data_IF_704870888220
#
_entry.id   IF_704870888220
#
_cell.length_a   1.000
_cell.length_b   1.000
_cell.length_c   1.000
_cell.angle_alpha   90.00
_cell.angle_beta   90.00
_cell.angle_gamma   90.00
#
_symmetry.space_group_name_H-M   'P 1'
#
loop_
_entity.id
_entity.type
_entity.pdbx_description
1 polymer ?
#
# COMPACT_ATOMS: atom_id res chain seq x y z
N UNK A 1 -3.19 0.43 -11.93
CA UNK A 1 -2.35 1.47 -11.90
C UNK A 1 -3.27 2.53 -13.10
N UNK A 2 -4.03 2.79 -12.86
CA UNK A 2 -4.99 3.90 -14.11
C UNK A 2 -4.61 4.64 -14.27
N UNK A 3 -4.67 5.30 -13.15
CA UNK A 3 -4.98 6.69 -13.54
C UNK A 3 -2.83 7.87 -13.05
N UNK A 4 -2.77 8.42 -14.06
CA UNK A 4 -1.77 9.47 -13.65
C UNK A 4 -1.75 10.11 -12.41
N UNK A 5 -0.50 10.23 -11.70
CA UNK A 5 -0.04 10.49 -10.13
C UNK A 5 1.12 11.57 -10.81
N UNK A 6 1.64 12.05 -9.54
CA UNK A 6 2.69 13.35 -9.32
C UNK A 6 3.91 12.51 -10.14
N UNK A 7 4.54 12.90 -10.44
CA UNK A 7 6.03 12.71 -11.03
C UNK A 7 7.15 11.95 -9.84
N UNK A 8 7.55 10.96 -10.59
CA UNK A 8 8.26 10.24 -9.60
C UNK A 8 9.39 10.49 -8.86
N UNK A 9 10.13 11.79 -9.34
CA UNK A 9 11.09 13.01 -9.09
C UNK A 9 10.67 13.72 -8.02
N UNK A 10 9.59 14.40 -7.92
CA UNK A 10 8.92 14.74 -6.90
C UNK A 10 8.59 14.15 -5.93
N UNK A 11 8.20 12.40 -5.32
CA UNK A 11 8.09 11.68 -4.62
C UNK A 11 9.40 11.06 -4.02
N UNK A 12 10.34 11.17 -4.73
CA UNK A 12 11.58 10.65 -4.51
C UNK A 12 12.38 11.61 -3.92
N UNK A 13 12.53 13.16 -4.35
CA UNK A 13 12.86 14.30 -3.61
C UNK A 13 12.25 14.30 -2.34
N UNK A 14 11.25 14.62 -2.17
CA UNK A 14 10.35 14.59 -1.17
C UNK A 14 10.14 13.35 0.32
N UNK A 15 10.95 12.12 -0.28
CA UNK A 15 11.49 11.07 0.74
C UNK A 15 12.85 10.89 1.36
N UNK A 16 13.79 11.97 -0.23
CA UNK A 16 15.03 12.31 0.76
C UNK A 16 15.24 13.48 1.62
N UNK A 17 14.27 14.41 1.49
CA UNK A 17 14.16 15.26 2.30
C UNK A 17 12.78 14.89 3.50
N UNK A 18 12.95 14.23 3.74
CA UNK A 18 12.66 13.22 5.04
C UNK A 18 12.36 14.21 6.36
N UNK A 19 11.80 15.09 6.70
CA UNK A 19 12.28 15.62 8.35
C UNK A 19 12.38 14.85 9.42
N UNK A 20 13.70 14.80 10.59
CA UNK A 20 13.69 14.18 11.07
C UNK A 20 12.73 13.84 12.27
N UNK A 21 11.44 14.63 12.15
CA UNK A 21 10.92 14.29 13.59
C UNK A 21 10.05 13.00 13.00
N UNK A 22 10.14 12.73 11.43
CA UNK A 22 9.63 11.31 10.97
C UNK A 22 10.01 10.31 10.73
N UNK A 23 11.75 10.57 11.50
CA UNK A 23 13.01 9.67 11.13
C UNK A 23 12.84 9.16 12.71
N UNK A 24 11.98 10.01 14.05
CA UNK A 24 12.24 9.38 15.34
C UNK A 24 11.60 8.10 15.56
N UNK A 25 11.32 7.73 16.87
CA UNK A 25 10.91 6.62 17.19
C UNK A 25 9.82 6.76 16.94
N UNK A 26 8.85 5.98 17.12
CA UNK A 26 7.49 5.57 16.85
C UNK A 26 7.18 5.48 18.40
N UNK A 27 6.22 5.74 19.00
CA UNK A 27 5.26 5.10 20.57
C UNK A 27 4.89 3.72 20.39
N UNK A 28 5.75 2.70 21.51
CA UNK A 28 5.16 1.62 21.71
C UNK A 28 5.27 0.93 23.19
N UNK A 29 3.99 0.78 23.50
CA UNK A 29 4.19 0.21 24.69
C UNK A 29 4.70 -0.48 25.69
N UNK A 30 4.81 -0.20 27.01
CA UNK A 30 6.27 -0.09 27.43
C UNK A 30 7.32 0.25 27.45
N UNK A 31 7.93 0.99 26.41
CA UNK A 31 8.48 1.67 26.31
C UNK A 31 8.79 3.20 26.66
N UNK A 32 9.33 3.53 27.92
CA UNK A 32 9.40 5.13 27.58
C UNK A 32 10.30 6.25 27.27
N UNK A 33 9.30 6.60 25.75
CA UNK A 33 10.03 7.81 25.28
C UNK A 33 9.38 8.99 25.38
N UNK A 34 9.54 10.13 25.54
CA UNK A 34 9.12 11.19 25.80
C UNK A 34 8.39 12.14 24.71
N UNK A 35 9.87 11.60 23.31
CA UNK A 35 9.94 12.27 21.75
C UNK A 35 9.40 11.20 21.08
N UNK A 36 8.75 10.08 21.40
CA UNK A 36 8.41 8.74 20.48
C UNK A 36 6.88 9.45 20.14
N UNK A 37 6.47 8.98 18.43
CA UNK A 37 5.55 9.87 18.17
C UNK A 37 4.48 8.89 18.06
N UNK A 38 3.23 9.20 19.01
CA UNK A 38 1.94 8.43 18.38
C UNK A 38 1.51 8.75 16.84
N UNK A 39 1.95 7.57 16.23
CA UNK A 39 1.53 7.31 15.41
C UNK A 39 0.30 6.71 14.59
N UNK A 40 -0.71 6.38 15.47
CA UNK A 40 -2.17 6.25 15.03
C UNK A 40 -2.96 7.77 14.95
N UNK A 41 -2.24 8.79 16.14
CA UNK A 41 -2.53 10.47 15.68
C UNK A 41 -1.95 10.73 14.57
N UNK A 42 -0.94 10.59 13.97
CA UNK A 42 -0.10 11.22 12.89
C UNK A 42 -0.79 10.48 11.38
N UNK A 43 -1.54 9.34 11.52
CA UNK A 43 -2.26 9.05 10.58
C UNK A 43 -3.74 9.24 10.46
N UNK A 44 -4.43 9.53 11.70
CA UNK A 44 -5.41 10.35 11.82
C UNK A 44 -5.46 12.00 11.41
N UNK A 45 -4.05 12.42 12.03
CA UNK A 45 -3.84 14.01 11.06
C UNK A 45 -3.65 13.87 9.43
N UNK A 46 -3.03 12.90 9.24
CA UNK A 46 -3.14 12.89 7.65
C UNK A 46 -4.50 12.47 6.55
N UNK A 47 -5.26 11.55 7.46
CA UNK A 47 -6.37 11.62 6.62
C UNK A 47 -7.56 12.55 7.13
N UNK A 48 -6.71 13.63 8.02
CA UNK A 48 -8.02 14.78 8.18
C UNK A 48 -7.27 15.73 7.18
N UNK A 49 -6.10 15.82 6.80
CA UNK A 49 -5.32 16.62 5.51
C UNK A 49 -6.52 16.70 4.43
N UNK A 50 -7.03 15.11 3.91
CA UNK A 50 -7.45 14.75 3.14
C UNK A 50 -8.90 15.21 2.80
N UNK A 51 -8.92 15.68 4.36
CA UNK A 51 -10.89 15.75 4.04
C UNK A 51 -11.40 14.87 5.32
N UNK A 52 -11.21 14.10 5.87
CA UNK A 52 -11.58 12.35 6.73
C UNK A 52 -11.47 12.61 8.72
N UNK A 53 -11.69 12.05 8.75
CA UNK A 53 -11.35 11.23 9.93
C UNK A 53 -11.87 10.13 10.01
N UNK A 54 -10.51 9.18 10.70
CA UNK A 54 -10.80 7.60 10.85
C UNK A 54 -11.83 7.33 12.22
N UNK A 55 -12.58 6.26 12.20
CA UNK A 55 -13.09 5.89 13.34
C UNK A 55 -11.91 5.43 14.21
N UNK A 56 -12.02 5.14 15.58
CA UNK A 56 -10.99 4.58 16.45
C UNK A 56 -10.68 3.39 16.39
N UNK A 57 -11.58 2.70 15.61
CA UNK A 57 -11.23 1.09 15.46
C UNK A 57 -9.89 1.18 14.04
N UNK A 58 -9.92 1.60 13.07
CA UNK A 58 -9.65 1.33 12.23
C UNK A 58 -7.77 2.07 12.40
N UNK A 59 -7.67 3.17 13.68
CA UNK A 59 -6.59 3.19 13.74
C UNK A 59 -5.83 2.42 15.16
N UNK A 60 -6.47 1.40 15.52
CA UNK A 60 -6.00 0.66 16.26
C UNK A 60 -4.46 -0.42 15.77
N UNK A 61 -4.32 -0.19 14.44
CA UNK A 61 -2.98 -1.17 13.94
C UNK A 61 -1.91 -0.42 14.13
N UNK A 62 -2.27 0.79 13.71
CA UNK A 62 -1.23 2.05 14.29
C UNK A 62 -0.40 2.83 15.75
N UNK A 63 -0.89 1.58 16.84
CA UNK A 63 -0.55 1.49 18.05
C UNK A 63 0.17 0.37 18.45
N UNK A 64 1.99 0.99 18.73
CA UNK A 64 2.66 -0.11 19.11
C UNK A 64 2.61 -0.87 19.60
N UNK A 65 2.22 -2.51 20.11
CA UNK A 65 2.06 -3.34 21.36
C UNK A 65 3.92 -3.94 21.59
N UNK A 66 4.37 -4.53 20.55
CA UNK A 66 5.60 -5.02 20.43
C UNK A 66 7.03 -4.04 20.05
N UNK A 67 7.63 -3.89 20.58
CA UNK A 67 9.04 -3.31 20.19
C UNK A 67 9.54 -4.26 18.58
N UNK A 68 9.67 -5.13 18.38
CA UNK A 68 10.51 -6.22 17.87
C UNK A 68 9.47 -6.55 16.12
N UNK A 69 8.36 -6.37 16.57
CA UNK A 69 7.20 -6.66 15.58
C UNK A 69 6.86 -4.95 15.26
N UNK A 70 6.90 -4.32 16.23
CA UNK A 70 5.76 -2.82 15.53
C UNK A 70 7.02 -1.82 15.28
N UNK A 71 8.47 -1.48 15.94
CA UNK A 71 9.03 -0.82 15.99
C UNK A 71 9.24 -0.04 14.66
N UNK A 72 9.91 -1.17 12.82
CA UNK A 72 10.11 -0.90 11.88
C UNK A 72 8.79 -0.86 11.17
N UNK A 73 7.11 -1.12 11.44
CA UNK A 73 6.46 -1.12 10.31
C UNK A 73 5.85 0.39 10.85
N UNK A 74 5.63 0.86 12.02
CA UNK A 74 5.33 2.07 12.48
C UNK A 74 6.08 3.04 12.23
N UNK A 75 7.54 3.00 11.91
CA UNK A 75 8.35 3.91 11.62
C UNK A 75 8.08 4.56 9.96
N UNK A 76 8.24 3.13 8.99
CA UNK A 76 7.60 3.39 8.09
C UNK A 76 6.20 3.74 7.77
N UNK A 77 5.36 3.66 8.52
CA UNK A 77 3.97 3.94 8.84
C UNK A 77 4.58 6.03 8.51
N UNK A 78 5.29 6.35 9.58
CA UNK A 78 5.70 7.46 9.56
C UNK A 78 5.93 8.28 8.39
N UNK A 79 7.17 7.63 7.49
CA UNK A 79 7.49 8.17 6.57
C UNK A 79 6.29 7.98 5.17
N UNK A 80 5.53 7.27 5.43
CA UNK A 80 4.65 7.18 4.32
C UNK A 80 3.57 8.36 4.93
N UNK A 81 3.08 8.60 5.95
CA UNK A 81 2.51 9.86 5.97
C UNK A 81 3.04 11.12 5.69
N UNK A 82 4.62 11.12 5.72
CA UNK A 82 5.25 12.49 5.06
C UNK A 82 5.21 12.30 3.71
N UNK A 83 5.04 11.38 3.15
CA UNK A 83 4.63 11.15 1.53
C UNK A 83 3.39 11.45 1.57
N UNK A 84 2.41 11.12 2.38
CA UNK A 84 1.13 10.98 1.01
C UNK A 84 0.50 12.28 2.03
N UNK A 85 1.40 13.29 3.00
CA UNK A 85 1.04 14.92 2.73
C UNK A 85 1.22 15.44 1.89
N UNK A 86 2.00 15.25 0.84
CA UNK A 86 2.35 15.53 -0.62
C UNK A 86 0.86 16.75 -0.99
N UNK A 87 1.27 17.81 -1.38
CA UNK A 87 0.10 18.87 -1.91
C UNK A 87 -0.88 18.05 -3.17
N UNK A 88 0.03 17.47 -4.05
CA UNK A 88 -0.69 16.54 -5.09
C UNK A 88 -1.79 15.79 -4.34
N UNK A 89 -1.22 15.17 -3.29
CA UNK A 89 -2.40 13.62 -2.69
C UNK A 89 -3.73 14.42 -1.98
N UNK A 90 -2.66 15.45 -1.06
CA UNK A 90 -3.95 16.21 -0.51
C UNK A 90 -5.38 16.75 -1.38
N UNK A 91 -4.84 17.60 -2.23
CA UNK A 91 -5.54 18.24 -3.48
C UNK A 91 -6.39 17.34 -4.59
N UNK A 92 -6.05 16.15 -3.96
CA UNK A 92 -6.80 15.03 -5.09
C UNK A 92 -7.09 14.58 -3.86
N UNK A 93 -7.80 14.56 -2.49
CA UNK A 93 -8.69 14.05 -1.80
C UNK A 93 -8.14 12.21 -1.72
N UNK A 94 -7.84 11.95 -1.42
CA UNK A 94 -7.34 10.53 -1.54
C UNK A 94 -8.51 9.38 -0.64
N UNK A 95 -9.00 8.41 -0.77
CA UNK A 95 -9.94 7.69 -0.10
C UNK A 95 -9.28 6.99 1.34
N UNK A 96 -10.35 6.93 1.81
CA UNK A 96 -9.55 7.02 3.18
C UNK A 96 -9.34 5.27 3.71
N UNK A 97 -9.97 4.50 2.68
CA UNK A 97 -9.77 3.01 2.74
C UNK A 97 -8.23 2.90 2.36
N UNK A 98 -8.19 3.77 0.97
CA UNK A 98 -7.08 3.29 0.70
C UNK A 98 -5.69 3.89 1.11
N UNK A 99 -6.07 5.10 2.19
CA UNK A 99 -4.68 5.59 2.39
C UNK A 99 -4.55 4.48 3.92
N UNK A 100 -5.67 4.01 4.55
CA UNK A 100 -5.44 3.40 5.33
C UNK A 100 -4.66 2.28 5.07
N UNK A 101 -4.36 1.31 4.02
CA UNK A 101 -4.86 0.08 3.13
C UNK A 101 -3.09 0.36 2.82
N UNK A 102 -2.44 1.30 2.83
CA UNK A 102 -1.20 2.00 2.14
C UNK A 102 -0.88 2.09 3.42
N UNK A 103 -0.95 2.73 4.47
CA UNK A 103 -0.26 2.79 5.56
C UNK A 103 0.16 1.69 6.63
N UNK A 104 -0.78 0.94 6.59
CA UNK A 104 -1.23 -0.37 7.19
C UNK A 104 -0.56 -1.89 6.71
N UNK A 105 -0.99 -2.31 5.28
CA UNK A 105 -0.66 -3.50 4.92
C UNK A 105 0.42 -2.96 3.63
N UNK A 106 0.69 -2.12 2.92
CA UNK A 106 1.63 -2.01 2.35
C UNK A 106 3.07 -1.07 2.67
N UNK A 107 2.93 -1.24 3.25
CA UNK A 107 4.03 -0.30 4.66
C UNK A 107 4.74 -0.85 5.52
N UNK A 108 3.46 -2.45 5.76
CA UNK A 108 3.94 -3.47 6.61
C UNK A 108 4.93 -4.66 5.74
N UNK A 109 4.16 -4.68 4.22
CA UNK A 109 5.08 -5.62 3.55
C UNK A 109 6.59 -4.95 3.34
N UNK A 110 6.27 -3.64 2.76
CA UNK A 110 7.85 -2.92 3.07
C UNK A 110 8.86 -3.06 4.37
N UNK A 111 8.39 -2.96 5.32
CA UNK A 111 9.15 -3.08 6.65
C UNK A 111 9.35 -4.42 6.89
N UNK A 112 9.02 -5.10 6.22
CA UNK A 112 9.59 -6.89 6.74
C UNK A 112 10.76 -7.12 5.72
N UNK A 113 10.47 -6.80 4.45
CA UNK A 113 11.76 -6.12 3.68
C UNK A 113 13.05 -5.68 4.00
N UNK A 114 13.23 -4.40 4.27
CA UNK A 114 14.08 -3.80 4.76
C UNK A 114 13.70 -2.64 5.82
N UNK A 115 14.70 -1.95 6.69
CA UNK A 115 14.58 -0.59 7.58
C UNK A 115 13.96 -0.09 7.28
N UNK A 116 13.03 1.06 7.71
CA UNK A 116 12.15 1.72 7.19
C UNK A 116 13.03 3.56 6.67
N UNK A 117 14.33 3.32 7.40
CA UNK A 117 14.91 4.44 7.42
C UNK A 117 15.89 4.68 5.98
N UNK A 118 16.13 3.18 5.33
CA UNK A 118 16.32 2.90 4.07
C UNK A 118 15.64 3.79 2.93
N UNK A 119 13.97 3.55 3.22
CA UNK A 119 13.55 4.09 2.39
C UNK A 119 13.39 5.95 2.49
N UNK A 120 14.53 6.26 2.78
CA UNK A 120 14.87 7.92 2.50
C UNK A 120 16.28 7.75 2.22
N UNK A 121 17.29 6.99 2.58
CA UNK A 121 18.66 6.95 2.53
C UNK A 121 18.70 6.47 0.96
N UNK A 122 18.61 5.45 0.49
CA UNK A 122 18.84 4.94 -0.54
C UNK A 122 17.73 4.88 -1.42
N UNK A 123 18.58 5.61 -2.96
CA UNK A 123 17.67 5.60 -3.77
C UNK A 123 16.83 4.71 -4.76
N UNK A 124 17.06 3.56 -4.32
CA UNK A 124 16.73 2.44 -5.48
C UNK A 124 15.06 2.23 -4.41
N UNK A 125 15.15 2.17 -3.13
CA UNK A 125 14.27 1.58 -2.21
C UNK A 125 13.50 2.93 -1.87
N UNK A 126 13.85 4.62 -2.16
CA UNK A 126 13.34 5.77 -2.08
C UNK A 126 11.99 5.54 -3.19
N UNK A 127 12.48 4.85 -4.78
CA UNK A 127 11.92 4.56 -5.45
C UNK A 127 10.61 3.37 -5.55
N UNK A 128 11.21 2.39 -4.86
CA UNK A 128 10.28 1.25 -4.58
C UNK A 128 9.23 1.66 -3.79
N UNK A 129 9.42 2.36 -2.57
CA UNK A 129 8.30 2.96 -1.61
C UNK A 129 7.18 3.73 -2.58
N UNK A 130 7.68 5.06 -3.54
CA UNK A 130 6.70 6.07 -3.97
C UNK A 130 6.03 4.69 -5.39
N UNK A 131 6.69 3.99 -5.97
CA UNK A 131 5.93 3.39 -7.07
C UNK A 131 5.04 2.19 -6.25
N UNK A 132 4.90 1.62 -5.04
CA UNK A 132 3.85 1.00 -4.35
C UNK A 132 2.97 1.66 -3.41
N UNK A 133 3.39 2.47 -3.21
CA UNK A 133 2.10 3.62 -3.02
C UNK A 133 1.32 4.19 -4.02
N UNK A 134 2.28 4.85 -5.03
CA UNK A 134 1.29 4.97 -5.93
C UNK A 134 0.67 3.54 -6.85
N UNK A 135 0.95 2.29 -6.82
CA UNK A 135 0.65 1.38 -7.68
C UNK A 135 -1.20 0.78 -6.04
N UNK A 136 -0.63 1.07 -5.00
CA UNK A 136 -1.94 0.97 -4.09
C UNK A 136 -3.25 1.58 -4.35
N UNK A 137 -2.57 3.03 -4.75
CA UNK A 137 -3.70 4.13 -4.91
C UNK A 137 -3.95 3.93 -6.47
N UNK A 138 -4.07 3.08 -7.42
CA UNK A 138 -4.14 2.87 -8.57
C UNK A 138 -3.68 4.08 -9.26
N UNK A 139 -2.80 4.66 -9.18
CA UNK A 139 -1.76 5.95 -9.77
C UNK A 139 -0.63 5.23 -10.12
N UNK A 140 -0.11 6.20 -11.55
CA UNK A 140 1.25 5.73 -11.53
C UNK A 140 1.92 6.68 -12.13
N UNK A 141 3.24 6.74 -11.95
CA UNK A 141 3.77 8.02 -12.19
C UNK A 141 3.83 9.15 -13.14
N UNK A 142 3.15 10.41 -13.31
CA UNK A 142 2.59 11.11 -14.17
C UNK A 142 3.46 11.04 -15.50
N UNK A 143 4.82 10.99 -15.54
CA UNK A 143 5.51 10.85 -16.86
C UNK A 143 5.60 9.40 -17.33
N UNK A 144 5.10 8.56 -16.94
CA UNK A 144 5.32 7.00 -17.34
C UNK A 144 3.97 6.64 -18.15
N UNK A 145 4.14 5.85 -18.94
CA UNK A 145 3.07 5.01 -19.51
C UNK A 145 2.74 3.95 -18.44
N UNK A 146 1.49 3.06 -18.78
CA UNK A 146 0.97 1.67 -17.91
C UNK A 146 2.46 0.83 -18.02
N UNK A 147 2.59 0.67 -19.08
CA UNK A 147 3.50 0.14 -19.30
C UNK A 147 5.21 -0.17 -18.77
N UNK A 148 5.43 1.32 -18.60
CA UNK A 148 6.89 1.33 -17.89
C UNK A 148 6.75 1.25 -17.05
N UNK A 149 5.44 2.02 -16.18
CA UNK A 149 5.45 1.87 -14.88
C UNK A 149 5.13 0.18 -13.84
N UNK A 150 4.46 -0.62 -15.01
CA UNK A 150 4.39 -2.17 -14.18
C UNK A 150 5.58 -2.61 -14.53
N UNK A 151 6.48 -2.27 -15.97
CA UNK A 151 7.84 -2.80 -15.89
C UNK A 151 8.79 -2.85 -14.91
N UNK A 152 8.89 -1.60 -14.40
CA UNK A 152 9.50 -0.76 -13.44
C UNK A 152 9.12 -1.06 -11.61
N UNK A 153 7.97 -1.27 -11.63
CA UNK A 153 7.82 -2.13 -10.28
C UNK A 153 7.97 -3.11 -10.19
N UNK A 154 7.63 -4.02 -10.92
CA UNK A 154 7.87 -5.33 -11.38
C UNK A 154 9.78 -6.03 -11.55
N UNK A 155 9.99 -4.94 -11.43
CA UNK A 155 12.02 -5.07 -11.84
C UNK A 155 12.37 -4.90 -10.04
N UNK A 156 11.92 -3.65 -9.50
CA UNK A 156 12.62 -2.99 -8.18
C UNK A 156 11.61 -4.17 -6.79
N UNK A 157 9.93 -4.28 -7.40
CA UNK A 157 9.66 -4.33 -5.84
C UNK A 157 9.74 -5.90 -6.04
N UNK A 158 10.43 -6.67 -5.37
CA UNK A 158 9.97 -7.99 -5.13
C UNK A 158 8.87 -8.72 -4.41
N UNK A 159 8.33 -7.86 -3.83
CA UNK A 159 7.17 -7.84 -2.83
C UNK A 159 6.00 -7.71 -3.71
N UNK A 160 5.69 -6.58 -4.55
CA UNK A 160 4.83 -6.60 -5.41
C UNK A 160 4.63 -7.90 -6.72
N UNK A 161 6.28 -8.51 -7.22
CA UNK A 161 6.43 -9.80 -8.27
C UNK A 161 5.73 -10.40 -7.23
N UNK A 162 5.94 -11.02 -5.93
CA UNK A 162 4.55 -11.93 -5.81
C UNK A 162 3.06 -11.78 -5.03
N UNK A 163 2.54 -10.46 -5.31
CA UNK A 163 1.35 -10.59 -4.98
C UNK A 163 1.22 -10.33 -6.64
N UNK A 164 1.26 -10.07 -7.47
CA UNK A 164 0.76 -10.10 -8.85
C UNK A 164 0.82 -11.42 -9.44
N UNK A 165 2.19 -12.36 -9.11
CA UNK A 165 2.23 -14.21 -9.10
C UNK A 165 1.06 -14.60 -8.64
N UNK A 166 0.25 -13.98 -6.93
CA UNK A 166 -1.09 -14.90 -6.28
C UNK A 166 -2.05 -14.04 -6.44
N UNK A 167 -2.39 -13.13 -7.25
CA UNK A 167 -3.35 -12.48 -7.58
C UNK A 167 -3.35 -12.98 -8.73
N UNK A 168 -2.80 -13.20 -10.05
CA UNK A 168 -2.40 -14.15 -11.04
C UNK A 168 -3.17 -15.53 -10.92
N UNK A 169 -2.82 -16.49 -10.15
CA UNK A 169 -2.93 -17.44 -9.44
C UNK A 169 -4.29 -17.77 -9.20
N UNK A 170 -5.18 -16.32 -8.42
CA UNK A 170 -6.70 -16.81 -7.49
C UNK A 170 -7.31 -16.20 -8.95
N UNK A 171 -6.88 -15.68 -9.60
CA UNK A 171 -7.80 -15.22 -11.24
C UNK A 171 -8.25 -16.51 -11.78
N UNK A 172 -6.80 -17.12 -12.65
CA UNK A 172 -7.03 -18.49 -13.24
C UNK A 172 -7.55 -19.08 -12.31
N UNK A 173 -7.74 -19.43 -11.34
CA UNK A 173 -8.31 -20.54 -10.29
C UNK A 173 -9.70 -20.60 -10.41
N UNK A 174 -10.52 -18.89 -10.47
CA UNK A 174 -11.76 -18.44 -10.52
C UNK A 174 -12.16 -18.58 -11.83
N UNK A 175 -11.75 -18.31 -12.79
CA UNK A 175 -11.65 -18.70 -14.53
C UNK A 175 -11.93 -19.88 -14.52
N UNK A 176 -11.21 -20.68 -13.88
CA UNK A 176 -11.37 -22.14 -14.02
C UNK A 176 -12.63 -22.70 -13.42
N UNK A 177 -13.11 -22.37 -12.14
CA UNK A 177 -14.09 -22.57 -11.72
C UNK A 177 -15.39 -22.38 -12.35
N UNK A 178 -15.42 -21.17 -12.86
CA UNK A 178 -16.46 -20.59 -13.68
C UNK A 178 -16.44 -21.44 -14.74
N UNK A 179 -15.44 -21.79 -15.69
CA UNK A 179 -15.87 -22.60 -16.70
C UNK A 179 -16.27 -23.99 -16.48
N UNK A 180 -15.64 -24.48 -15.43
CA UNK A 180 -16.09 -26.13 -14.81
C UNK A 180 -18.04 -25.92 -14.36
N UNK A 181 -18.02 -25.19 -13.37
CA UNK A 181 -19.89 -24.64 -13.68
C UNK A 181 -20.57 -24.20 -14.87
N UNK A 182 -20.01 -23.26 -15.62
CA UNK A 182 -20.60 -23.56 -16.73
C UNK A 182 -20.92 -24.71 -17.79
N UNK A 183 -19.46 -25.26 -17.66
CA UNK A 183 -19.53 -26.76 -18.12
C UNK A 183 -20.84 -28.16 -17.91
N UNK A 184 -20.76 -27.78 -16.42
CA UNK A 184 -21.92 -28.53 -15.96
C UNK A 184 -23.02 -28.50 -15.97
N UNK A 185 -23.51 -27.30 -16.10
CA UNK A 185 -24.92 -26.48 -16.35
C UNK A 185 -25.24 -26.60 -17.79
N UNK A 186 -24.45 -26.90 -18.78
CA UNK A 186 -24.47 -26.83 -20.08
C UNK A 186 -24.96 -28.78 -20.43
N UNK A 187 -24.27 -29.30 -19.66
CA UNK A 187 -24.48 -30.99 -19.64
C UNK A 187 -25.95 -31.43 -18.70
N UNK A 188 -25.77 -30.42 -17.68
CA UNK A 188 -27.64 -30.94 -17.09
C UNK A 188 -28.80 -30.66 -18.11
N UNK A 189 -28.49 -29.39 -18.45
CA UNK A 189 -29.66 -28.71 -19.20
C UNK A 189 -29.59 -29.75 -20.23
N UNK A 190 -28.40 -30.68 -21.36
CA UNK A 190 -28.30 -31.30 -22.42
C UNK A 190 -29.37 -32.30 -21.93
N UNK A 191 -28.71 -32.71 -20.78
CA UNK A 191 -29.92 -34.30 -20.37
C UNK A 191 -30.93 -33.86 -19.68
N UNK A 192 -31.38 -32.69 -19.13
CA UNK A 192 -32.90 -32.48 -19.43
C UNK A 192 -33.96 -33.01 -20.69
N UNK A 193 -33.04 -32.20 -21.67
CA UNK A 193 -33.94 -32.09 -22.90
C UNK A 193 -33.76 -33.74 -23.17
N UNK A 194 -33.08 -34.65 -23.30
CA UNK A 194 -32.94 -35.58 -23.90
C UNK A 194 -34.03 -36.14 -23.21
N UNK A 195 -34.49 -36.32 -21.83
CA UNK A 195 -35.57 -36.74 -20.89
C UNK A 195 -36.73 -36.85 -21.41
N UNK A 196 -37.07 -35.57 -21.95
CA UNK A 196 -38.57 -34.91 -22.15
C UNK A 196 -39.28 -35.23 -23.70
N UNK A 197 -38.07 -36.37 -24.88
CA UNK A 197 -37.89 -36.39 -26.34
C UNK A 197 -38.78 -38.11 -25.47
#
# INVERSE_FOLDING_TARGET
MNNPGPSLETLTHRLAETPMEFLGEPRIAGVHNPQAVAVAALVNDVLRLHGMRAPAAALQGFHGAQVKADRNRLALAMIGCWLLADDWFVARRMAQEALLQVLGEAVRELAAAAPAHRYTQDPERREELARIVLARLDLRPGDESLAQATDRLTAISGTERRRLLEASRLAEQRAREIREALAKKAAEESADKWSRE
#
